data_IF_291619944536
#
_entry.id   IF_291619944536
#
_cell.length_a   1.000
_cell.length_b   1.000
_cell.length_c   1.000
_cell.angle_alpha   90.00
_cell.angle_beta   90.00
_cell.angle_gamma   90.00
#
_symmetry.space_group_name_H-M   'P 1'
#
loop_
_entity.id
_entity.type
_entity.pdbx_description
1 polymer ?
#
# COMPACT_ATOMS: atom_id res chain seq x y z
N UNK A 1 -13.05 20.13 14.21
CA UNK A 1 -14.42 21.21 14.23
C UNK A 1 -15.47 21.41 14.27
N UNK A 2 -16.25 20.20 13.95
CA UNK A 2 -17.60 19.96 14.25
C UNK A 2 -17.74 19.31 15.42
N UNK A 3 -17.17 18.53 16.21
CA UNK A 3 -17.27 18.40 17.67
C UNK A 3 -16.92 19.40 18.57
N UNK A 4 -16.24 20.66 18.37
CA UNK A 4 -15.98 21.54 18.86
C UNK A 4 -17.00 22.61 19.15
N UNK A 5 -17.96 22.33 17.57
CA UNK A 5 -19.39 22.87 17.46
C UNK A 5 -20.45 22.61 17.90
N UNK A 6 -20.54 20.90 18.35
CA UNK A 6 -21.84 20.53 19.07
C UNK A 6 -21.46 20.19 20.75
N UNK A 7 -20.16 20.67 21.47
CA UNK A 7 -19.81 20.79 22.32
C UNK A 7 -20.51 22.11 22.82
N UNK A 8 -19.65 23.47 22.17
CA UNK A 8 -20.56 24.52 21.78
C UNK A 8 -22.31 24.46 21.98
N UNK A 9 -22.50 24.04 21.20
CA UNK A 9 -24.15 23.98 21.23
C UNK A 9 -25.06 23.11 22.45
N UNK A 10 -24.10 21.88 23.07
CA UNK A 10 -24.88 21.29 23.80
C UNK A 10 -24.38 22.18 25.77
N UNK A 11 -23.22 22.53 25.48
CA UNK A 11 -22.87 23.24 26.84
C UNK A 11 -23.38 24.48 26.92
N UNK A 12 -24.20 25.22 25.88
CA UNK A 12 -25.10 26.83 25.98
C UNK A 12 -25.81 26.63 26.09
N UNK A 13 -26.32 25.82 25.49
CA UNK A 13 -27.96 25.79 25.07
C UNK A 13 -28.89 27.02 24.85
N UNK A 14 -27.69 27.24 23.60
CA UNK A 14 -28.45 28.19 22.48
C UNK A 14 -29.21 27.86 21.50
N UNK A 15 -29.59 28.58 21.07
CA UNK A 15 -31.04 28.20 20.06
C UNK A 15 -30.22 27.97 18.65
N UNK A 16 -28.83 28.52 18.37
CA UNK A 16 -28.01 28.27 17.31
C UNK A 16 -26.80 28.64 18.06
N UNK A 17 -25.60 27.80 17.38
CA UNK A 17 -24.57 27.61 17.48
C UNK A 17 -23.57 27.42 16.18
N UNK A 18 -22.82 28.31 15.97
CA UNK A 18 -22.01 28.40 14.82
C UNK A 18 -20.59 27.83 14.28
N UNK A 19 -19.69 27.83 13.90
CA UNK A 19 -18.71 27.09 13.39
C UNK A 19 -17.90 28.63 12.81
N UNK A 20 -16.93 29.48 13.11
CA UNK A 20 -16.23 30.05 12.60
C UNK A 20 -14.93 29.92 12.34
N UNK A 21 -14.08 30.40 10.87
CA UNK A 21 -12.66 30.42 11.54
C UNK A 21 -12.29 31.85 11.79
N UNK A 22 -11.33 32.07 12.61
CA UNK A 22 -10.30 32.83 12.79
C UNK A 22 -8.81 32.80 11.92
N UNK A 23 -9.41 33.26 10.90
CA UNK A 23 -8.29 33.27 9.60
C UNK A 23 -8.53 35.03 10.28
N UNK A 24 -7.40 35.69 10.20
CA UNK A 24 -7.04 37.19 9.49
C UNK A 24 -6.27 36.81 8.38
N UNK A 25 -7.05 37.36 7.28
CA UNK A 25 -6.42 37.66 6.28
C UNK A 25 -5.81 39.05 5.71
N UNK A 26 -4.62 39.18 5.17
CA UNK A 26 -3.74 40.03 5.25
C UNK A 26 -4.17 40.22 3.51
N UNK A 27 -3.90 41.74 2.74
CA UNK A 27 -4.09 41.91 1.59
C UNK A 27 -2.41 42.09 1.22
N UNK A 28 -2.41 42.69 -0.34
CA UNK A 28 -1.13 42.23 -0.89
C UNK A 28 -0.44 43.34 0.01
N UNK A 29 -0.78 44.38 0.42
CA UNK A 29 0.29 45.16 0.94
C UNK A 29 0.77 44.72 2.80
N UNK A 30 -0.08 43.36 3.35
CA UNK A 30 0.17 43.55 4.67
C UNK A 30 -1.00 43.69 5.45
N UNK A 31 -1.51 44.33 4.92
CA UNK A 31 -2.30 44.96 5.88
C UNK A 31 -3.97 43.89 6.43
N UNK A 32 -4.39 43.68 8.02
CA UNK A 32 -4.72 42.35 8.29
C UNK A 32 -6.74 43.13 7.42
N UNK A 33 -7.24 42.01 6.43
CA UNK A 33 -8.27 42.07 5.85
C UNK A 33 -9.19 41.78 7.33
N UNK A 34 -10.80 42.37 7.12
CA UNK A 34 -11.67 42.64 7.87
C UNK A 34 -11.69 40.85 8.18
N UNK A 35 -12.02 40.57 9.42
CA UNK A 35 -12.25 39.13 9.66
C UNK A 35 -13.81 38.50 8.80
N UNK A 36 -13.41 37.23 8.69
CA UNK A 36 -13.90 36.50 7.49
C UNK A 36 -15.08 36.14 8.54
N UNK A 37 -16.32 36.49 8.78
CA UNK A 37 -17.25 36.44 9.54
C UNK A 37 -17.99 35.24 9.26
N UNK A 38 -18.17 34.28 7.89
CA UNK A 38 -19.29 33.73 6.96
C UNK A 38 -19.01 31.92 8.39
N UNK A 39 -20.20 32.13 8.14
CA UNK A 39 -20.70 30.84 9.31
C UNK A 39 -20.08 29.37 7.89
N UNK A 40 -19.49 28.65 8.09
CA UNK A 40 -18.91 27.46 7.93
C UNK A 40 -19.86 26.31 8.17
N UNK A 41 -20.48 26.06 8.97
CA UNK A 41 -21.43 25.10 9.66
C UNK A 41 -22.44 25.87 10.80
N UNK A 42 -23.43 25.21 11.13
CA UNK A 42 -24.14 25.56 12.35
C UNK A 42 -25.07 24.50 12.65
N UNK A 43 -25.21 24.69 14.06
CA UNK A 43 -26.72 23.75 14.53
C UNK A 43 -27.17 24.31 15.23
N UNK A 44 -28.47 24.18 14.98
CA UNK A 44 -29.98 24.58 15.51
C UNK A 44 -30.79 24.02 16.49
N UNK A 45 -31.09 24.47 17.55
CA UNK A 45 -32.58 23.48 17.86
C UNK A 45 -33.57 23.33 16.91
N UNK A 46 -34.12 22.66 17.26
CA UNK A 46 -35.40 22.26 16.03
C UNK A 46 -36.40 22.85 15.93
N UNK A 47 -36.93 23.26 16.77
CA UNK A 47 -37.50 25.01 17.21
C UNK A 47 -37.08 26.16 16.49
N UNK A 48 -35.92 26.52 16.74
CA UNK A 48 -34.94 27.40 15.33
C UNK A 48 -35.17 27.53 14.51
N UNK A 49 -34.70 25.87 13.53
CA UNK A 49 -34.46 25.83 12.47
C UNK A 49 -35.85 25.75 11.69
N UNK A 50 -36.82 25.83 12.41
CA UNK A 50 -38.51 25.47 11.97
C UNK A 50 -38.29 27.00 11.45
N UNK A 51 -38.39 28.21 12.33
CA UNK A 51 -38.26 29.17 12.19
C UNK A 51 -38.32 29.92 11.00
N UNK A 52 -36.10 29.82 11.26
CA UNK A 52 -35.35 30.22 10.14
C UNK A 52 -35.30 29.72 9.04
N UNK A 53 -35.96 28.45 8.40
CA UNK A 53 -36.81 27.80 7.49
C UNK A 53 -37.88 28.87 7.06
N UNK A 54 -38.94 28.89 7.75
CA UNK A 54 -40.28 29.54 7.64
C UNK A 54 -40.00 30.98 7.26
N UNK A 55 -38.76 31.59 7.11
CA UNK A 55 -38.45 32.85 6.90
C UNK A 55 -38.09 33.02 5.53
N UNK A 56 -37.72 32.07 4.79
CA UNK A 56 -37.91 31.53 3.06
C UNK A 56 -35.88 31.84 2.99
N UNK A 57 -35.41 31.99 3.81
CA UNK A 57 -33.77 32.25 3.43
C UNK A 57 -33.10 30.84 3.30
N UNK A 58 -32.42 30.85 2.02
CA UNK A 58 -31.83 29.67 1.36
C UNK A 58 -30.34 29.58 1.60
N UNK A 59 -29.38 30.24 2.44
CA UNK A 59 -28.30 30.34 2.40
C UNK A 59 -27.94 30.27 4.06
N UNK A 60 -27.08 29.54 4.30
CA UNK A 60 -26.40 29.29 5.90
C UNK A 60 -26.30 30.08 6.77
N UNK A 61 -25.89 31.45 6.50
CA UNK A 61 -25.78 32.44 7.10
C UNK A 61 -27.14 33.34 7.17
N UNK A 62 -27.72 33.47 5.66
CA UNK A 62 -29.06 33.78 5.85
C UNK A 62 -30.25 32.95 7.33
N UNK A 63 -29.92 31.33 7.30
CA UNK A 63 -30.71 30.89 8.25
C UNK A 63 -30.58 31.09 9.90
N UNK A 64 -29.33 31.71 9.75
CA UNK A 64 -28.33 31.70 11.15
C UNK A 64 -28.79 33.24 11.42
N UNK A 65 -29.13 34.13 10.66
CA UNK A 65 -29.41 35.45 10.76
C UNK A 65 -31.07 35.33 11.21
N UNK A 66 -31.96 34.67 10.47
CA UNK A 66 -33.32 34.47 10.39
C UNK A 66 -33.63 33.99 12.38
N UNK A 67 -32.74 33.03 12.60
CA UNK A 67 -32.58 32.28 13.88
C UNK A 67 -32.59 33.08 15.15
N UNK A 68 -31.38 33.96 14.82
CA UNK A 68 -31.53 35.41 15.80
C UNK A 68 -32.47 36.48 15.69
N UNK A 69 -33.06 36.51 14.61
CA UNK A 69 -34.08 37.31 14.56
C UNK A 69 -35.39 36.57 15.08
N UNK A 70 -35.95 35.74 15.37
CA UNK A 70 -36.41 34.85 15.94
C UNK A 70 -36.44 34.83 17.33
N UNK A 71 -35.12 35.33 17.99
CA UNK A 71 -35.04 35.10 19.14
C UNK A 71 -34.35 34.18 19.81
N UNK A 72 -33.40 33.59 19.09
CA UNK A 72 -31.93 32.41 18.76
C UNK A 72 -31.22 33.16 20.07
N UNK A 73 -30.54 32.94 21.18
CA UNK A 73 -29.29 33.17 21.40
C UNK A 73 -28.14 32.52 20.17
N UNK A 74 -26.87 33.78 19.73
CA UNK A 74 -25.60 32.77 18.76
C UNK A 74 -24.88 32.24 19.87
N UNK A 75 -24.38 31.07 19.87
CA UNK A 75 -22.96 30.68 20.15
C UNK A 75 -22.03 30.89 19.22
N UNK A 76 -21.14 31.16 19.28
CA UNK A 76 -19.81 30.70 18.45
C UNK A 76 -18.67 30.14 18.69
N UNK A 77 -18.85 28.82 17.90
CA UNK A 77 -17.44 28.24 18.11
C UNK A 77 -16.44 28.41 17.09
N UNK A 78 -15.18 28.99 17.39
CA UNK A 78 -14.26 29.61 17.05
C UNK A 78 -13.45 28.30 16.39
N UNK A 79 -12.49 28.19 15.04
CA UNK A 79 -11.70 27.21 15.16
C UNK A 79 -10.75 27.37 13.48
N UNK A 80 -9.43 28.04 13.88
CA UNK A 80 -7.95 27.60 12.62
C UNK A 80 -8.00 26.29 11.81
N UNK A 81 -8.69 25.42 12.31
CA UNK A 81 -8.92 24.41 11.06
C UNK A 81 -9.61 24.07 10.74
N UNK A 82 -10.35 25.26 9.72
CA UNK A 82 -11.57 25.04 8.70
C UNK A 82 -10.30 25.51 7.58
N UNK A 83 -10.29 25.07 6.28
CA UNK A 83 -9.68 24.79 4.95
C UNK A 83 -11.44 25.14 3.72
N UNK A 84 -11.61 25.90 3.48
CA UNK A 84 -12.25 26.17 2.10
C UNK A 84 -11.69 26.32 1.04
N UNK A 85 -11.96 25.04 0.07
CA UNK A 85 -11.47 24.55 -1.33
C UNK A 85 -12.25 25.15 -2.08
N UNK A 86 -11.20 26.03 -2.47
CA UNK A 86 -11.85 27.30 -3.21
C UNK A 86 -11.31 27.05 -4.95
N UNK A 87 -10.21 26.52 -4.40
CA UNK A 87 -8.92 26.72 -6.10
C UNK A 87 -7.92 24.92 -5.65
N UNK A 88 -7.29 24.89 -6.31
CA UNK A 88 -6.03 23.68 -6.68
C UNK A 88 -4.82 23.93 -5.30
N UNK A 89 -4.55 25.54 -5.03
CA UNK A 89 -3.46 25.56 -4.23
C UNK A 89 -4.26 25.39 -2.70
N UNK A 90 -5.65 25.50 -2.08
CA UNK A 90 -6.42 25.30 -1.25
C UNK A 90 -6.90 24.01 -0.79
N UNK A 91 -6.86 23.00 -2.27
CA UNK A 91 -7.01 21.58 -2.07
C UNK A 91 -5.62 21.36 -1.94
N UNK A 92 -4.90 21.54 -2.24
CA UNK A 92 -2.83 21.44 -1.68
C UNK A 92 -3.07 21.56 -0.24
N UNK A 93 -2.98 22.52 0.32
CA UNK A 93 -2.70 23.25 1.46
C UNK A 93 -3.49 21.94 2.23
N UNK A 94 -4.94 21.53 2.44
CA UNK A 94 -5.55 20.45 3.06
C UNK A 94 -5.31 19.48 2.84
N UNK A 95 -4.70 18.89 1.84
CA UNK A 95 -4.12 17.45 1.79
C UNK A 95 -2.81 18.03 2.40
N UNK A 96 -1.91 18.54 2.64
CA UNK A 96 -0.58 18.61 3.45
C UNK A 96 -1.11 18.51 4.73
N UNK A 97 -1.92 19.17 5.29
CA UNK A 97 -2.47 19.61 6.47
C UNK A 97 -2.76 18.35 7.07
N UNK A 98 -4.00 17.49 6.22
CA UNK A 98 -3.88 15.90 6.43
C UNK A 98 -3.40 14.76 6.51
N UNK A 99 -2.34 14.96 5.48
CA UNK A 99 -1.14 13.95 5.94
C UNK A 99 -0.38 14.21 6.90
N UNK A 100 0.00 15.60 7.14
CA UNK A 100 0.88 15.58 8.44
C UNK A 100 -0.24 15.56 10.00
N UNK A 101 -1.39 15.69 9.76
CA UNK A 101 -2.11 15.45 10.86
C UNK A 101 -2.44 13.65 10.93
N UNK A 102 -2.35 13.00 10.25
CA UNK A 102 -2.27 11.42 10.28
C UNK A 102 -0.90 10.88 10.52
N UNK A 103 0.16 11.56 9.91
CA UNK A 103 1.63 11.29 10.55
C UNK A 103 1.88 11.51 11.84
N UNK A 104 1.46 12.78 12.39
CA UNK A 104 1.27 12.93 13.88
C UNK A 104 0.30 12.11 14.92
N UNK A 105 -0.41 11.73 14.24
CA UNK A 105 -1.35 10.44 15.23
C UNK A 105 -0.51 9.25 15.01
N UNK A 106 -0.44 9.08 14.11
CA UNK A 106 0.76 7.94 14.23
C UNK A 106 1.94 8.00 15.37
N UNK A 107 2.98 9.10 15.03
CA UNK A 107 3.83 9.46 16.06
C UNK A 107 3.41 9.02 17.67
N UNK A 108 2.50 9.72 17.68
CA UNK A 108 2.21 9.71 19.31
C UNK A 108 1.79 8.48 19.72
N UNK A 109 1.06 7.39 18.96
CA UNK A 109 1.03 6.05 19.34
C UNK A 109 2.44 5.41 19.12
N UNK A 110 3.54 5.84 18.80
CA UNK A 110 4.62 5.11 18.50
C UNK A 110 5.01 4.19 17.89
N UNK A 111 4.40 4.72 16.52
CA UNK A 111 4.83 4.93 15.24
C UNK A 111 6.45 5.59 15.07
N UNK A 112 7.39 5.14 14.41
CA UNK A 112 8.78 5.67 13.62
C UNK A 112 8.23 6.36 12.31
N UNK A 113 8.42 7.49 11.95
CA UNK A 113 8.07 8.23 10.84
C UNK A 113 9.44 9.15 10.50
N UNK A 114 10.42 8.84 9.76
CA UNK A 114 11.61 9.51 9.20
C UNK A 114 11.54 10.22 8.16
N UNK A 115 10.40 10.79 7.66
CA UNK A 115 10.17 11.63 6.37
C UNK A 115 8.34 12.06 6.48
N UNK A 116 8.44 12.82 6.74
CA UNK A 116 6.70 13.22 6.76
C UNK A 116 6.12 14.12 5.98
N UNK A 117 7.36 14.45 4.92
CA UNK A 117 6.72 15.44 3.91
C UNK A 117 6.61 14.26 2.55
N UNK A 118 7.30 13.22 2.33
CA UNK A 118 7.49 12.35 1.06
C UNK A 118 6.86 11.56 1.79
N UNK A 119 6.11 10.96 2.50
CA UNK A 119 5.59 10.34 3.35
C UNK A 119 3.79 10.16 3.28
N UNK A 120 3.22 9.66 2.85
CA UNK A 120 1.25 9.08 2.61
C UNK A 120 1.52 8.30 3.35
N UNK A 121 0.57 8.31 4.16
CA UNK A 121 -0.45 7.52 5.32
C UNK A 121 -1.84 7.74 4.72
N UNK A 122 -2.63 6.85 4.33
CA UNK A 122 -4.02 7.42 4.62
C UNK A 122 -4.74 6.91 6.02
N UNK A 123 -5.81 8.03 6.49
CA UNK A 123 -6.14 7.50 7.74
C UNK A 123 -6.82 6.62 7.98
N UNK A 124 -7.25 5.98 7.56
CA UNK A 124 -8.09 4.46 8.07
C UNK A 124 -6.77 3.24 8.16
N UNK A 125 -5.50 3.52 8.14
CA UNK A 125 -4.17 2.66 7.81
C UNK A 125 -4.23 2.28 9.73
N UNK A 126 -4.41 1.24 9.68
CA UNK A 126 -3.76 0.63 11.01
C UNK A 126 -2.53 0.19 11.47
N UNK A 127 -1.20 1.05 11.67
CA UNK A 127 -0.36 0.58 11.78
C UNK A 127 0.00 0.65 13.55
N UNK A 128 0.82 -0.52 13.79
CA UNK A 128 1.19 -0.76 15.23
C UNK A 128 2.22 -0.08 15.90
N UNK A 129 2.27 0.22 17.23
CA UNK A 129 3.12 0.85 17.74
C UNK A 129 4.69 0.06 17.36
N UNK A 130 5.56 0.70 17.39
CA UNK A 130 7.08 0.50 17.03
C UNK A 130 7.16 -0.37 15.90
N UNK A 131 6.17 0.10 14.90
CA UNK A 131 6.51 -0.10 13.14
C UNK A 131 7.40 1.05 13.27
N UNK A 132 8.35 1.31 11.51
CA UNK A 132 9.01 2.19 11.09
C UNK A 132 8.54 2.34 9.90
N UNK A 133 8.17 3.38 9.46
CA UNK A 133 8.02 4.02 8.10
C UNK A 133 8.86 5.08 7.60
N UNK A 134 10.01 4.88 6.73
CA UNK A 134 10.93 5.46 5.83
C UNK A 134 10.41 6.32 4.81
N UNK A 135 11.48 7.54 4.49
CA UNK A 135 10.83 8.16 3.25
C UNK A 135 10.32 7.43 1.57
N UNK A 136 9.68 8.54 1.67
CA UNK A 136 9.13 7.76 -0.22
C UNK A 136 7.76 6.73 0.09
N UNK A 137 7.42 6.22 1.30
CA UNK A 137 6.05 5.60 1.09
C UNK A 137 4.44 5.92 0.89
N UNK A 138 4.16 5.55 -0.10
CA UNK A 138 2.46 5.47 -0.30
C UNK A 138 1.69 4.22 0.71
N UNK A 139 1.23 4.11 1.64
CA UNK A 139 0.47 3.76 2.52
C UNK A 139 -1.13 3.92 2.46
N UNK A 140 -1.84 3.40 1.67
CA UNK A 140 -3.26 3.60 0.94
C UNK A 140 -4.08 2.92 1.98
N UNK A 141 -5.27 3.21 1.90
CA UNK A 141 -6.45 2.55 2.12
C UNK A 141 -6.65 1.32 2.39
N UNK A 142 -6.91 0.89 3.93
CA UNK A 142 -6.93 -0.47 4.06
C UNK A 142 -5.91 -1.39 4.50
N UNK A 143 -5.13 -0.89 4.92
CA UNK A 143 -3.85 -1.23 5.34
C UNK A 143 -3.66 -1.76 6.43
N UNK A 144 -2.80 -2.72 7.11
CA UNK A 144 -2.50 -3.20 8.48
C UNK A 144 -1.09 -3.41 8.14
N UNK A 145 -0.23 -2.43 9.58
CA UNK A 145 1.62 -3.10 9.70
C UNK A 145 1.57 -3.18 11.07
N UNK A 146 2.42 -4.19 10.86
CA UNK A 146 2.24 -5.23 12.79
C UNK A 146 3.25 -4.30 13.38
N UNK A 147 3.62 -4.13 14.65
CA UNK A 147 4.89 -4.21 15.07
C UNK A 147 5.89 -4.62 15.02
N UNK A 148 6.91 -3.88 15.04
CA UNK A 148 8.42 -4.06 14.80
C UNK A 148 8.94 -4.21 13.24
N UNK A 149 7.34 -3.76 12.09
CA UNK A 149 7.50 -4.37 10.87
C UNK A 149 8.36 -2.36 10.32
N UNK A 150 9.44 -2.78 9.35
CA UNK A 150 10.09 -2.00 8.34
C UNK A 150 9.61 -1.75 7.20
N UNK A 151 8.79 -0.62 6.80
CA UNK A 151 8.00 0.04 5.81
C UNK A 151 8.69 0.70 5.05
N UNK A 152 9.39 0.79 3.78
CA UNK A 152 10.32 1.56 2.73
C UNK A 152 11.70 0.90 2.80
N UNK A 153 12.55 2.23 2.45
CA UNK A 153 11.78 3.33 1.53
C UNK A 153 11.31 2.81 0.16
N UNK A 154 10.43 4.10 -0.32
CA UNK A 154 10.15 4.18 -1.55
C UNK A 154 8.93 2.91 -1.75
N UNK A 155 8.05 2.61 -0.79
CA UNK A 155 7.31 1.19 -1.11
C UNK A 155 5.64 1.55 -1.03
N UNK A 156 4.91 1.07 -2.05
CA UNK A 156 3.27 1.07 -1.64
C UNK A 156 2.70 0.13 -1.38
N UNK A 157 1.89 0.53 -0.30
CA UNK A 157 0.82 -0.52 0.27
C UNK A 157 -0.78 -0.57 -0.02
N UNK A 158 -1.52 -1.04 -0.53
CA UNK A 158 -2.71 -1.00 -0.96
C UNK A 158 -3.46 -2.56 -0.32
N UNK A 159 -4.45 -1.73 0.58
CA UNK A 159 -5.45 -3.02 1.26
C UNK A 159 -4.35 -4.50 1.34
N UNK A 160 -3.58 -4.18 2.05
CA UNK A 160 -1.73 -5.13 2.59
C UNK A 160 -2.14 -5.12 4.01
N UNK A 161 -2.01 -6.72 4.16
CA UNK A 161 -1.40 -6.65 5.68
C UNK A 161 -0.39 -7.11 5.87
N UNK A 162 0.86 -6.70 6.21
CA UNK A 162 1.95 -7.00 6.96
C UNK A 162 2.29 -7.07 8.05
N UNK A 163 3.20 -8.51 8.34
CA UNK A 163 3.41 -9.11 9.79
C UNK A 163 3.88 -8.45 10.50
N UNK A 164 3.97 -8.41 12.15
CA UNK A 164 5.10 -8.09 13.31
C UNK A 164 6.66 -8.55 12.56
N UNK A 165 7.51 -7.61 12.47
CA UNK A 165 9.29 -7.92 12.29
C UNK A 165 9.33 -7.95 11.16
N UNK A 166 8.37 -7.44 10.00
CA UNK A 166 8.68 -7.60 8.50
C UNK A 166 9.02 -6.37 7.96
N UNK A 167 10.32 -6.59 7.00
CA UNK A 167 10.73 -5.72 6.05
C UNK A 167 10.12 -5.91 4.81
N UNK A 168 9.72 -4.34 4.33
CA UNK A 168 9.19 -4.44 2.71
C UNK A 168 9.91 -3.03 2.34
N UNK A 169 11.12 -3.56 1.01
CA UNK A 169 11.82 -2.82 1.21
C UNK A 169 11.65 -2.15 -0.69
N UNK A 170 11.68 -1.11 -1.12
CA UNK A 170 11.28 -0.45 -2.18
C UNK A 170 10.51 -1.40 -2.99
N UNK A 171 9.30 -1.49 -2.55
CA UNK A 171 8.30 -2.60 -3.10
C UNK A 171 6.76 -2.00 -2.93
N UNK A 172 5.87 -3.12 -3.87
CA UNK A 172 4.48 -2.60 -4.14
C UNK A 172 4.02 -4.15 -3.52
N UNK A 173 3.01 -4.17 -2.91
CA UNK A 173 1.83 -4.92 -2.69
C UNK A 173 0.69 -4.22 -2.64
N UNK A 174 -0.16 -4.95 -2.74
CA UNK A 174 -1.83 -4.98 -3.31
C UNK A 174 -2.34 -6.06 -2.87
N UNK A 175 -3.48 -5.51 -1.99
CA UNK A 175 -4.93 -6.70 -1.65
C UNK A 175 -3.87 -8.01 -1.59
N UNK A 176 -2.95 -8.12 -0.11
CA UNK A 176 -2.80 -9.50 -0.10
C UNK A 176 -1.94 -9.09 1.09
N UNK A 177 -1.35 -10.29 1.61
CA UNK A 177 -0.72 -10.65 3.34
C UNK A 177 0.47 -11.25 3.05
N UNK A 178 1.31 -10.58 3.39
CA UNK A 178 2.56 -10.88 3.83
C UNK A 178 2.53 -11.13 5.94
N UNK A 179 3.05 -12.52 6.15
CA UNK A 179 3.09 -13.05 7.80
C UNK A 179 4.34 -11.98 8.36
N UNK A 180 4.66 -12.59 9.61
CA UNK A 180 5.63 -12.04 10.24
C UNK A 180 7.20 -12.40 9.67
N UNK A 181 8.36 -11.38 10.40
CA UNK A 181 9.47 -11.88 10.09
C UNK A 181 9.81 -12.31 8.68
N UNK A 182 9.13 -11.82 7.98
CA UNK A 182 9.52 -12.28 6.09
C UNK A 182 9.95 -10.73 5.91
N UNK A 183 10.75 -11.24 4.68
CA UNK A 183 11.40 -10.12 3.78
C UNK A 183 11.17 -9.84 2.84
N UNK A 184 10.94 -8.48 1.87
CA UNK A 184 9.94 -8.36 0.70
C UNK A 184 10.94 -7.15 0.14
N UNK A 185 11.64 -7.59 -1.23
CA UNK A 185 12.29 -6.64 -1.88
C UNK A 185 13.89 -6.87 -1.88
N UNK A 186 14.50 -5.72 -2.51
CA UNK A 186 14.01 -4.69 -3.38
C UNK A 186 13.27 -4.96 -4.39
N UNK A 187 12.36 -3.94 -5.31
CA UNK A 187 11.96 -4.29 -6.44
C UNK A 187 10.78 -5.60 -6.64
N UNK A 188 10.03 -6.31 -5.27
CA UNK A 188 9.02 -6.93 -5.37
C UNK A 188 7.67 -6.49 -5.97
N UNK A 189 6.88 -7.61 -6.79
CA UNK A 189 5.73 -6.87 -6.91
C UNK A 189 4.82 -7.76 -6.62
N UNK A 190 4.30 -7.92 -5.53
CA UNK A 190 2.75 -8.57 -4.75
C UNK A 190 1.50 -7.59 -5.30
N UNK A 191 0.93 -8.63 -6.36
CA UNK A 191 -0.24 -8.69 -6.97
C UNK A 191 -1.74 -9.11 -6.28
N UNK A 192 -2.49 -8.77 -5.91
CA UNK A 192 -3.41 -9.04 -6.07
C UNK A 192 -4.02 -10.74 -5.67
N UNK A 193 -4.59 -11.26 -4.60
CA UNK A 193 -4.98 -12.22 -3.86
C UNK A 193 -3.24 -13.32 -3.93
N UNK A 194 -2.68 -12.69 -3.23
CA UNK A 194 -1.62 -13.56 -2.50
C UNK A 194 -1.27 -13.31 -1.13
N UNK A 195 -1.06 -14.77 -0.73
CA UNK A 195 -0.87 -15.04 0.65
C UNK A 195 1.01 -15.50 0.68
N UNK A 196 1.64 -14.53 1.32
CA UNK A 196 3.05 -15.28 1.84
C UNK A 196 2.94 -15.35 3.50
N UNK A 197 3.56 -16.45 3.79
CA UNK A 197 3.57 -16.73 5.41
C UNK A 197 5.04 -16.11 6.09
N UNK A 198 5.06 -17.16 7.13
CA UNK A 198 6.08 -15.91 7.60
C UNK A 198 7.69 -17.11 7.66
N UNK A 199 8.57 -15.92 8.07
CA UNK A 199 9.74 -16.07 8.17
C UNK A 199 10.12 -16.46 6.62
N UNK A 200 9.57 -15.78 5.56
CA UNK A 200 9.69 -15.81 3.99
C UNK A 200 10.65 -15.36 3.65
N UNK A 201 11.57 -15.03 2.53
CA UNK A 201 12.38 -14.10 1.73
C UNK A 201 11.61 -14.21 0.36
N UNK A 202 11.48 -13.05 -0.26
CA UNK A 202 10.78 -12.20 -1.47
C UNK A 202 11.85 -11.10 -1.88
N UNK A 203 12.91 -11.73 -2.59
CA UNK A 203 13.71 -11.11 -3.57
C UNK A 203 13.73 -9.91 -4.35
N UNK A 204 14.38 -9.64 -4.59
CA UNK A 204 14.86 -8.85 -5.82
C UNK A 204 13.86 -9.12 -7.31
N UNK A 205 13.28 -8.85 -7.92
CA UNK A 205 12.45 -8.42 -9.32
C UNK A 205 11.81 -10.04 -9.25
N UNK A 206 11.12 -9.99 -7.75
CA UNK A 206 10.18 -11.46 -7.60
C UNK A 206 8.36 -10.64 -8.20
N UNK A 207 7.95 -11.39 -8.88
CA UNK A 207 6.55 -11.24 -9.23
C UNK A 207 5.51 -12.35 -8.10
N UNK A 208 4.80 -12.17 -7.08
CA UNK A 208 3.99 -12.97 -7.20
C UNK A 208 2.36 -12.64 -7.87
N UNK A 209 1.74 -13.70 -7.93
CA UNK A 209 0.25 -13.55 -8.50
C UNK A 209 -0.51 -14.27 -7.91
N UNK A 210 -1.60 -14.21 -7.29
CA UNK A 210 -2.70 -15.28 -6.63
C UNK A 210 -2.20 -16.46 -5.93
N UNK A 211 -1.20 -16.34 -5.33
CA UNK A 211 -0.09 -17.37 -4.52
C UNK A 211 -0.25 -17.49 -3.46
N UNK A 212 -0.17 -18.79 -2.82
CA UNK A 212 -0.05 -19.14 -1.71
C UNK A 212 1.57 -19.14 -1.26
N UNK A 213 2.59 -18.75 -0.61
CA UNK A 213 3.91 -19.22 -0.38
C UNK A 213 3.07 -19.85 1.08
N UNK A 214 3.98 -20.90 1.22
CA UNK A 214 4.24 -21.05 2.90
C UNK A 214 5.25 -20.81 3.89
N UNK A 215 5.83 -21.14 4.85
CA UNK A 215 6.28 -20.48 5.89
C UNK A 215 8.01 -20.50 5.04
N UNK A 216 9.04 -19.65 5.79
CA UNK A 216 10.20 -20.35 5.47
C UNK A 216 10.91 -20.55 4.46
N UNK A 217 9.62 -20.45 2.74
CA UNK A 217 9.88 -20.30 1.93
C UNK A 217 10.78 -19.01 1.18
N UNK A 218 11.59 -19.01 0.16
CA UNK A 218 12.95 -18.75 -0.31
C UNK A 218 12.69 -18.54 -1.35
N UNK A 219 12.22 -17.54 -2.43
CA UNK A 219 11.95 -17.00 -3.99
C UNK A 219 13.15 -15.55 -3.58
N UNK A 220 14.10 -15.84 -4.04
CA UNK A 220 14.92 -14.39 -3.70
C UNK A 220 14.94 -13.71 -5.09
N UNK A 221 15.17 -14.40 -6.56
CA UNK A 221 15.59 -13.39 -7.61
C UNK A 221 15.18 -13.67 -8.78
N UNK A 222 14.58 -12.89 -9.18
CA UNK A 222 14.06 -12.36 -10.84
C UNK A 222 13.38 -13.83 -11.31
N UNK A 223 12.25 -13.65 -10.12
CA UNK A 223 11.37 -14.87 -10.41
C UNK A 223 9.59 -14.98 -10.26
N UNK A 224 8.76 -15.82 -11.59
CA UNK A 224 7.45 -15.13 -11.72
C UNK A 224 6.86 -16.16 -11.03
N UNK A 225 6.34 -16.61 -10.06
CA UNK A 225 4.91 -17.44 -9.35
C UNK A 225 3.33 -16.56 -9.62
N UNK A 226 2.77 -17.49 -10.79
CA UNK A 226 1.54 -16.93 -10.84
C UNK A 226 0.57 -18.39 -10.81
N UNK A 227 -0.79 -18.19 -10.10
CA UNK A 227 -1.65 -19.14 -9.49
C UNK A 227 -0.61 -20.38 -9.25
N UNK A 228 -0.42 -20.14 -8.11
CA UNK A 228 0.23 -21.17 -7.53
C UNK A 228 0.03 -21.89 -5.64
N UNK A 229 0.12 -22.96 -5.49
CA UNK A 229 0.34 -23.25 -3.50
C UNK A 229 1.51 -23.56 -3.73
N UNK A 230 2.63 -22.96 -2.68
CA UNK A 230 3.87 -23.41 -2.81
C UNK A 230 3.82 -23.57 -1.11
N UNK A 231 4.52 -25.00 -1.07
CA UNK A 231 4.77 -25.61 0.88
C UNK A 231 5.77 -24.74 1.27
N UNK A 232 5.95 -24.74 2.35
CA UNK A 232 6.73 -24.55 3.24
C UNK A 232 8.28 -24.81 2.61
N UNK A 233 9.27 -23.80 3.85
CA UNK A 233 10.58 -24.08 3.39
C UNK A 233 10.91 -24.82 1.71
N UNK A 234 10.31 -24.00 1.20
CA UNK A 234 10.90 -24.16 -0.46
C UNK A 234 12.08 -22.94 -0.98
N UNK A 235 13.01 -23.75 -1.50
CA UNK A 235 14.18 -22.98 -1.79
C UNK A 235 13.69 -22.57 -3.49
N UNK A 236 13.38 -21.76 -4.52
CA UNK A 236 13.24 -20.93 -5.65
C UNK A 236 14.74 -20.52 -6.26
N UNK A 237 15.70 -21.54 -6.94
CA UNK A 237 16.72 -20.89 -7.74
C UNK A 237 16.12 -19.49 -8.71
N UNK A 238 17.22 -18.69 -8.77
CA UNK A 238 16.80 -17.19 -10.32
C UNK A 238 16.50 -17.95 -11.48
N UNK A 239 15.51 -17.00 -11.69
CA UNK A 239 15.23 -17.07 -13.37
C UNK A 239 13.83 -18.38 -13.23
N UNK A 240 13.19 -18.84 -12.19
CA UNK A 240 12.08 -19.79 -12.17
C UNK A 240 10.93 -19.19 -12.69
N UNK A 241 9.79 -19.63 -13.29
CA UNK A 241 8.80 -19.07 -13.55
C UNK A 241 7.86 -20.15 -14.02
N UNK A 242 6.74 -19.70 -13.51
CA UNK A 242 5.64 -20.55 -13.15
C UNK A 242 5.03 -20.50 -14.27
N UNK A 243 4.33 -20.88 -15.67
CA UNK A 243 3.68 -20.88 -16.84
C UNK A 243 2.74 -20.78 -16.68
N UNK A 244 1.92 -20.45 -15.94
CA UNK A 244 0.29 -20.83 -15.69
C UNK A 244 -0.75 -20.58 -16.85
N UNK A 245 -0.12 -19.85 -18.34
CA UNK A 245 -0.90 -19.48 -19.11
C UNK A 245 -1.04 -20.07 -20.17
N UNK A 246 -1.82 -20.82 -20.70
CA UNK A 246 -1.52 -21.30 -22.22
C UNK A 246 -2.10 -20.63 -23.54
N UNK A 247 -2.45 -19.28 -23.22
CA UNK A 247 -3.06 -18.56 -24.59
C UNK A 247 -4.79 -18.38 -23.90
N UNK A 248 -5.40 -19.05 -23.36
CA UNK A 248 -7.03 -19.44 -22.89
C UNK A 248 -7.31 -19.69 -21.86
N UNK A 249 -6.49 -20.06 -20.89
CA UNK A 249 -6.74 -20.71 -19.75
C UNK A 249 -5.65 -20.69 -18.68
N UNK A 250 -5.93 -20.19 -17.48
CA UNK A 250 -4.99 -20.24 -16.71
C UNK A 250 -5.06 -21.39 -15.55
N UNK A 251 -4.43 -22.14 -15.34
CA UNK A 251 -3.79 -23.19 -14.62
C UNK A 251 -2.70 -22.96 -13.69
N UNK A 252 -2.99 -24.06 -11.95
CA UNK A 252 -2.78 -23.83 -11.01
C UNK A 252 -1.36 -24.70 -11.41
N UNK A 253 -0.56 -24.66 -10.00
CA UNK A 253 1.02 -25.27 -10.39
C UNK A 253 0.98 -25.64 -8.95
N UNK A 254 1.40 -26.74 -7.89
CA UNK A 254 1.17 -27.43 -6.48
C UNK A 254 2.61 -27.73 -6.19
N UNK A 255 3.27 -27.09 -5.07
CA UNK A 255 4.62 -27.07 -4.84
C UNK A 255 5.04 -27.76 -3.40
N UNK A 256 5.02 -28.91 -2.98
CA UNK A 256 5.30 -29.32 -2.03
C UNK A 256 6.08 -28.98 -0.77
N UNK A 257 6.47 -29.64 0.17
CA UNK A 257 7.09 -28.86 1.48
C UNK A 257 8.70 -29.25 0.94
N UNK A 258 9.72 -28.19 1.45
CA UNK A 258 10.82 -28.43 1.71
C UNK A 258 11.48 -28.70 0.04
N UNK A 259 10.71 -28.47 -1.27
CA UNK A 259 11.66 -28.94 -2.36
C UNK A 259 12.90 -27.63 -2.92
N UNK A 260 13.35 -27.89 -3.55
CA UNK A 260 14.24 -27.27 -4.76
C UNK A 260 14.09 -27.34 -5.68
N UNK A 261 13.85 -25.67 -6.19
CA UNK A 261 13.13 -25.42 -7.55
C UNK A 261 14.60 -25.27 -8.40
N UNK A 262 15.20 -25.48 -9.12
CA UNK A 262 16.61 -25.14 -9.52
C UNK A 262 16.58 -23.88 -10.35
N UNK A 263 17.29 -23.28 -10.61
CA UNK A 263 17.94 -21.89 -11.45
C UNK A 263 17.13 -22.18 -12.87
N UNK A 264 16.76 -20.87 -13.83
CA UNK A 264 15.91 -20.87 -14.99
C UNK A 264 15.07 -22.46 -14.91
N UNK A 265 14.08 -22.83 -14.12
CA UNK A 265 13.26 -23.53 -14.43
C UNK A 265 11.82 -23.27 -14.72
N UNK A 266 11.41 -24.06 -15.55
CA UNK A 266 9.84 -23.55 -16.07
C UNK A 266 8.79 -24.76 -15.47
N UNK A 267 7.81 -24.39 -14.76
CA UNK A 267 7.06 -25.29 -14.32
C UNK A 267 5.36 -24.72 -15.49
N UNK A 268 5.20 -25.96 -16.14
CA UNK A 268 4.48 -25.65 -17.34
C UNK A 268 3.09 -25.78 -16.51
N UNK A 269 2.13 -25.18 -16.19
CA UNK A 269 1.10 -25.75 -15.14
C UNK A 269 0.57 -26.15 -16.45
N UNK A 270 -1.17 -27.03 -15.84
CA UNK A 270 -0.89 -27.58 -14.27
C UNK A 270 0.22 -28.60 -13.95
N UNK A 271 1.39 -28.53 -13.56
CA UNK A 271 1.95 -29.37 -12.62
C UNK A 271 2.06 -29.58 -10.96
N UNK A 272 2.21 -31.06 -10.88
CA UNK A 272 2.46 -31.31 -9.36
C UNK A 272 3.96 -31.31 -8.92
N UNK A 273 4.32 -30.81 -7.77
CA UNK A 273 6.15 -31.36 -7.08
C UNK A 273 5.56 -31.59 -5.69
N UNK A 274 5.80 -32.84 -5.54
CA UNK A 274 5.66 -33.37 -4.39
C UNK A 274 7.10 -33.02 -3.52
N UNK A 275 6.40 -33.16 -2.10
CA UNK A 275 7.46 -32.99 -1.23
C UNK A 275 9.15 -33.26 -0.89
N UNK A 276 10.18 -32.43 -1.17
CA UNK A 276 10.92 -33.15 -1.27
C UNK A 276 11.66 -33.35 -2.64
N UNK A 277 10.76 -32.48 -3.14
CA UNK A 277 11.46 -32.68 -4.76
C UNK A 277 12.54 -31.70 -5.61
N UNK A 278 13.35 -32.25 -6.48
CA UNK A 278 13.88 -31.44 -6.63
C UNK A 278 13.72 -31.62 -8.45
N UNK A 279 14.14 -29.93 -8.54
CA UNK A 279 14.55 -29.69 -10.18
C UNK A 279 15.41 -29.05 -10.60
N UNK A 280 16.73 -30.38 -11.28
CA UNK A 280 18.38 -29.36 -11.92
C UNK A 280 17.96 -28.06 -12.74
N UNK A 281 18.91 -27.05 -12.51
CA UNK A 281 18.53 -25.95 -12.81
C UNK A 281 18.51 -26.11 -14.77
N UNK A 282 17.84 -24.89 -15.67
CA UNK A 282 17.35 -25.16 -16.96
C UNK A 282 16.35 -26.21 -17.18
N UNK A 283 15.61 -26.82 -16.55
CA UNK A 283 14.55 -27.91 -16.66
C UNK A 283 13.28 -27.80 -16.67
N UNK A 284 12.70 -27.71 -18.27
CA UNK A 284 11.43 -27.40 -18.25
C UNK A 284 10.37 -28.82 -17.34
N UNK A 285 9.87 -28.17 -16.20
CA UNK A 285 8.70 -29.60 -15.76
C UNK A 285 7.41 -29.65 -16.76
N UNK A 286 7.02 -30.81 -17.11
CA UNK A 286 5.93 -30.69 -18.29
C UNK A 286 5.31 -31.63 -17.37
N UNK A 287 5.30 -32.50 -16.54
CA UNK A 287 4.91 -33.90 -16.14
C UNK A 287 5.09 -33.83 -14.51
N UNK A 288 3.94 -34.57 -13.67
CA UNK A 288 4.02 -33.89 -12.23
C UNK A 288 5.63 -34.96 -11.52
N UNK A 289 5.92 -34.17 -10.72
CA UNK A 289 7.45 -34.98 -10.03
C UNK A 289 7.10 -35.59 -8.94
N UNK A 290 7.45 -36.81 -8.24
CA UNK A 290 6.82 -37.99 -7.94
C UNK A 290 7.93 -36.94 -6.31
N UNK A 291 7.58 -36.86 -5.18
CA UNK A 291 7.65 -36.49 -3.36
C UNK A 291 9.33 -37.26 -3.60
N UNK A 292 10.78 -36.48 -3.21
CA UNK A 292 11.64 -36.79 -3.06
C UNK A 292 12.99 -36.65 -4.28
N UNK A 293 12.03 -37.00 -5.61
CA UNK A 293 12.39 -37.02 -6.84
C UNK A 293 13.68 -35.42 -7.58
N UNK A 294 14.45 -36.36 -8.15
CA UNK A 294 15.29 -35.59 -9.28
C UNK A 294 14.65 -35.37 -10.45
N UNK A 295 14.11 -34.30 -11.01
CA UNK A 295 13.40 -33.80 -12.55
C UNK A 295 14.60 -33.46 -13.14
N UNK A 296 14.62 -33.77 -14.26
CA UNK A 296 15.89 -33.29 -15.09
C UNK A 296 15.55 -33.23 -16.56
N UNK A 297 14.86 -32.19 -17.34
CA UNK A 297 14.44 -31.81 -18.78
C UNK A 297 15.21 -31.00 -19.35
N UNK A 298 16.27 -31.21 -19.98
CA UNK A 298 17.51 -30.01 -20.58
C UNK A 298 18.24 -31.42 -21.48
N UNK A 299 18.69 -30.46 -22.30
CA UNK A 299 19.92 -31.41 -23.25
C UNK A 299 21.48 -32.06 -22.65
N UNK A 300 21.59 -32.81 -23.07
CA UNK A 300 22.93 -33.24 -22.41
C UNK A 300 23.88 -32.27 -23.52
N UNK A 301 25.16 -31.60 -22.31
CA UNK A 301 25.96 -30.88 -22.46
C UNK A 301 26.93 -31.33 -23.80
N UNK A 302 27.36 -30.71 -24.60
CA UNK A 302 28.14 -31.16 -25.52
C UNK A 302 29.06 -29.85 -26.07
N UNK A 303 30.60 -30.33 -25.56
CA UNK A 303 31.43 -29.37 -26.12
C UNK A 303 32.10 -29.77 -27.22
N UNK A 304 32.08 -28.67 -27.70
CA UNK A 304 33.27 -28.26 -29.27
C UNK A 304 34.42 -27.60 -29.16
N UNK A 305 35.21 -28.56 -28.82
CA UNK A 305 36.54 -27.98 -28.90
C UNK A 305 37.28 -27.27 -30.07
N UNK A 306 38.05 -26.25 -29.91
CA UNK A 306 38.37 -25.71 -30.49
C UNK A 306 37.63 -24.43 -31.80
N UNK A 307 36.50 -24.79 -31.28
CA UNK A 307 35.14 -24.13 -31.77
C UNK A 307 35.61 -22.39 -32.07
N UNK A 308 36.02 -21.95 -31.19
CA UNK A 308 35.90 -20.23 -31.33
C UNK A 308 37.07 -20.40 -32.30
N UNK A 309 38.10 -20.86 -32.10
CA UNK A 309 39.79 -20.72 -32.79
C UNK A 309 39.05 -20.52 -34.76
N UNK A 310 38.77 -21.74 -34.92
CA UNK A 310 37.76 -22.15 -35.65
C UNK A 310 37.10 -20.74 -37.22
N UNK A 311 36.68 -20.61 -35.98
CA UNK A 311 35.72 -19.43 -36.26
C UNK A 311 36.47 -17.77 -36.73
N UNK A 312 37.43 -18.02 -35.55
CA UNK A 312 38.30 -16.54 -35.41
C UNK A 312 39.22 -16.69 -36.79
N UNK A 313 39.70 -17.86 -37.30
CA UNK A 313 40.13 -18.08 -38.15
C UNK A 313 39.66 -17.79 -39.78
N UNK A 314 38.29 -17.84 -39.39
CA UNK A 314 37.45 -17.73 -40.62
C UNK A 314 36.94 -16.66 -41.15
N UNK A 315 36.60 -15.46 -39.77
CA UNK A 315 36.57 -13.97 -40.21
C UNK A 315 38.09 -13.77 -40.63
N UNK A 316 38.87 -14.33 -40.14
CA UNK A 316 40.54 -13.30 -40.75
C UNK A 316 40.76 -13.50 -42.05
N UNK A 317 40.01 -14.65 -42.63
CA UNK A 317 39.89 -14.49 -44.11
C UNK A 317 38.78 -13.93 -44.81
N UNK A 318 37.99 -13.57 -44.50
CA UNK A 318 36.62 -12.69 -44.97
C UNK A 318 37.03 -11.71 -44.82
N UNK A 319 38.07 -11.01 -44.20
CA UNK A 319 38.87 -9.45 -43.87
C UNK A 319 39.99 -9.45 -45.07
N UNK A 320 40.52 -10.44 -45.89
CA UNK A 320 41.24 -10.32 -47.00
C UNK A 320 40.66 -10.13 -48.26
#
# INVERSE_FOLDING_TARGET
ALFHLAETHLNTGYGVSVLSAEQQGFDAEGQPLPRDSRCYAAMFTCDMLKKALASGADTLDGLVAAAVAAGAQKGIAITNKIYVICDGTAAFMAQVEMMQRVNYGLIKKGVQIFDLTSTYIAPDADIAPGATILPGCHIRPGCKVGAGAVIGPNTILEKAEIGAGTTVNNSQVYESTVGSNTTVGPFAYIRPQSVVGDGCRIGDFVELKKSTIGNGTKVSHLTYIGDATVGERVNFGCGTVVVNYDGYHKYRTEIGDDCFIGCNTNLVSPVKLGDRAFTAAGTTVTKDVPAGALSVARSRQTNLEGWNDRRRAAHEKDEK
#
